data_IF_862366583071
#
_entry.id   IF_862366583071
#
_cell.length_a   1.000
_cell.length_b   1.000
_cell.length_c   1.000
_cell.angle_alpha   90.00
_cell.angle_beta   90.00
_cell.angle_gamma   90.00
#
_symmetry.space_group_name_H-M   'P 1'
#
loop_
_entity.id
_entity.type
_entity.pdbx_description
1 polymer ?
#
# COMPACT_ATOMS: atom_id res chain seq x y z
N UNK A 1 1.65 63.00 54.29
CA UNK A 1 2.35 61.93 55.20
C UNK A 1 3.02 60.92 54.16
N UNK A 2 4.19 60.97 54.46
CA UNK A 2 5.56 59.62 53.72
C UNK A 2 5.14 58.54 54.51
N UNK A 3 5.00 57.45 54.17
CA UNK A 3 5.42 56.05 55.13
C UNK A 3 5.34 54.86 53.51
N UNK A 4 6.93 54.46 53.06
CA UNK A 4 7.71 53.73 52.50
C UNK A 4 7.58 52.57 53.49
N UNK A 5 7.37 51.65 53.51
CA UNK A 5 7.85 50.17 53.85
C UNK A 5 7.22 49.38 52.70
N UNK A 6 8.06 48.58 51.72
CA UNK A 6 8.82 47.35 52.07
C UNK A 6 8.57 45.99 51.54
N UNK A 7 8.61 45.39 50.29
CA UNK A 7 8.60 44.02 50.00
C UNK A 7 8.29 43.23 50.67
N UNK A 8 7.24 42.14 49.98
CA UNK A 8 7.50 40.69 50.17
C UNK A 8 7.25 40.07 48.75
N UNK A 9 8.27 39.58 48.07
CA UNK A 9 7.45 38.60 46.82
C UNK A 9 7.55 37.29 47.95
N UNK A 10 6.57 37.10 47.30
CA UNK A 10 6.45 35.37 47.80
C UNK A 10 5.98 34.58 46.43
N UNK A 11 7.09 33.67 45.98
CA UNK A 11 7.16 32.88 45.06
C UNK A 11 5.64 31.64 44.68
N UNK A 12 5.52 31.63 43.00
CA UNK A 12 4.56 30.90 42.97
C UNK A 12 5.45 29.30 43.26
N UNK A 13 4.94 28.27 44.13
CA UNK A 13 4.96 27.22 43.82
C UNK A 13 4.44 26.28 44.12
N UNK A 14 4.11 25.77 41.87
CA UNK A 14 3.77 25.10 41.58
C UNK A 14 3.42 23.73 42.45
N UNK A 15 2.87 22.61 42.90
CA UNK A 15 3.28 21.04 42.89
C UNK A 15 3.08 20.48 41.95
N UNK A 16 3.72 20.26 41.06
CA UNK A 16 3.51 19.07 40.20
C UNK A 16 4.31 17.75 40.87
N UNK A 17 3.38 16.77 40.60
CA UNK A 17 3.74 15.22 41.09
C UNK A 17 4.33 14.64 39.92
N UNK A 18 5.74 14.65 39.79
CA UNK A 18 6.88 14.01 38.90
C UNK A 18 6.71 12.35 39.55
N UNK A 19 5.75 11.70 38.83
CA UNK A 19 6.38 10.52 39.06
C UNK A 19 7.25 10.24 37.75
N UNK A 20 8.50 10.56 37.64
CA UNK A 20 9.83 9.66 36.89
C UNK A 20 9.57 8.02 36.41
N UNK A 21 8.76 7.52 35.67
CA UNK A 21 9.32 6.57 35.07
C UNK A 21 10.28 6.28 33.69
N UNK A 22 11.41 5.71 33.72
CA UNK A 22 12.59 6.11 32.75
C UNK A 22 11.76 5.73 31.10
N UNK A 23 12.05 6.91 30.18
CA UNK A 23 11.36 6.94 28.77
C UNK A 23 12.97 6.62 28.27
N UNK A 24 13.37 5.31 28.47
CA UNK A 24 14.26 4.64 27.16
C UNK A 24 13.50 5.27 25.89
N UNK A 25 14.42 5.96 24.89
CA UNK A 25 13.76 6.30 23.50
C UNK A 25 13.35 5.68 22.78
N UNK A 26 12.14 6.26 22.03
CA UNK A 26 11.92 5.92 20.96
C UNK A 26 11.33 6.78 20.45
N UNK A 27 12.36 7.55 20.50
CA UNK A 27 12.67 8.97 18.69
C UNK A 27 12.95 8.04 17.34
N UNK A 28 12.23 7.71 16.60
CA UNK A 28 11.37 8.54 15.51
C UNK A 28 10.38 7.76 14.73
N UNK A 29 8.79 7.31 15.10
CA UNK A 29 8.66 6.13 14.21
C UNK A 29 7.10 6.46 14.01
N UNK A 30 6.40 7.64 14.20
CA UNK A 30 5.02 7.78 13.99
C UNK A 30 4.24 8.91 13.29
N UNK A 31 5.12 9.46 12.16
CA UNK A 31 4.72 10.66 11.52
C UNK A 31 5.47 10.57 10.10
N UNK A 32 5.61 9.44 9.36
CA UNK A 32 5.33 8.41 8.52
C UNK A 32 4.24 7.44 8.42
N UNK A 33 3.05 7.35 7.73
CA UNK A 33 3.02 6.42 7.38
C UNK A 33 3.47 5.29 6.17
N UNK A 34 2.97 4.12 6.67
CA UNK A 34 4.19 2.81 5.93
C UNK A 34 4.90 3.59 4.41
N UNK A 35 5.96 4.00 4.32
CA UNK A 35 7.04 3.65 3.35
C UNK A 35 8.24 3.16 4.23
N UNK A 36 8.88 2.60 2.95
CA UNK A 36 10.30 2.16 3.04
C UNK A 36 10.04 0.52 3.21
N UNK A 37 10.85 -0.47 2.64
CA UNK A 37 11.41 0.09 1.44
C UNK A 37 11.07 -0.90 0.28
N UNK A 38 10.23 -0.84 -0.21
CA UNK A 38 9.51 -1.98 -1.73
C UNK A 38 9.32 -1.11 -2.76
N UNK A 39 9.70 -1.66 -4.40
CA UNK A 39 9.73 -1.22 -5.29
C UNK A 39 8.08 -0.79 -5.46
N UNK A 40 7.64 -0.28 -6.44
CA UNK A 40 6.08 0.00 -7.24
C UNK A 40 5.67 -1.20 -7.38
N UNK A 41 4.51 -1.22 -7.45
CA UNK A 41 3.42 -2.09 -7.52
C UNK A 41 3.54 -2.99 -6.58
N UNK A 42 3.56 -3.03 -5.28
CA UNK A 42 3.91 -3.75 -4.39
C UNK A 42 2.49 -4.74 -3.62
N UNK A 43 2.34 -5.33 -2.64
CA UNK A 43 1.19 -5.95 -3.04
C UNK A 43 0.22 -5.19 -1.40
N UNK A 44 -1.00 -5.19 -1.46
CA UNK A 44 -1.85 -4.24 -0.86
C UNK A 44 -2.02 -4.53 0.67
N UNK A 45 -1.76 -6.07 1.19
CA UNK A 45 -1.66 -6.20 2.26
C UNK A 45 -0.98 -6.13 3.07
N UNK A 46 0.45 -5.45 2.39
CA UNK A 46 1.43 -4.57 3.16
C UNK A 46 1.23 -2.57 3.22
N UNK A 47 0.04 -2.84 2.62
CA UNK A 47 0.30 -1.11 2.29
C UNK A 47 0.96 -0.36 0.88
N UNK A 48 0.44 0.49 0.64
CA UNK A 48 0.74 0.61 -0.86
C UNK A 48 2.01 1.81 0.00
N UNK A 49 2.86 1.87 -1.60
CA UNK A 49 4.06 2.91 -1.30
C UNK A 49 3.66 4.45 -1.05
N UNK A 50 4.36 5.34 -0.91
CA UNK A 50 3.60 6.36 -0.27
C UNK A 50 3.05 7.12 -1.69
N UNK A 51 3.26 7.36 -2.85
CA UNK A 51 3.11 7.83 -4.32
C UNK A 51 1.82 6.90 -4.96
N UNK A 52 1.92 5.81 -4.30
CA UNK A 52 0.33 4.79 -4.74
C UNK A 52 -0.19 4.55 -4.21
N UNK A 53 -1.55 4.40 -4.88
CA UNK A 53 -3.01 3.84 -4.46
C UNK A 53 -3.78 2.12 -4.76
N UNK A 54 -4.27 2.27 -3.60
CA UNK A 54 -4.74 0.68 -3.76
C UNK A 54 -5.96 1.06 -4.29
N UNK A 55 -6.09 0.12 -5.64
CA UNK A 55 -7.46 -0.05 -6.86
C UNK A 55 -8.10 -1.42 -6.61
N UNK A 56 -8.96 -1.88 -6.56
CA UNK A 56 -9.95 -2.79 -7.53
C UNK A 56 -10.12 -2.44 -9.38
N UNK A 57 -9.96 -3.32 -10.16
CA UNK A 57 -10.39 -2.80 -11.21
C UNK A 57 -11.70 -3.78 -11.53
N UNK A 58 -12.90 -2.77 -12.05
CA UNK A 58 -14.26 -3.66 -12.18
C UNK A 58 -14.04 -4.67 -13.08
N UNK A 59 -14.22 -6.18 -12.58
CA UNK A 59 -14.22 -7.46 -13.66
C UNK A 59 -12.94 -8.04 -13.56
N UNK A 60 -12.67 -7.67 -12.83
CA UNK A 60 -10.84 -8.47 -12.39
C UNK A 60 -10.48 -9.01 -10.92
N UNK A 61 -10.00 -9.92 -10.54
CA UNK A 61 -10.30 -10.16 -9.28
C UNK A 61 -8.75 -9.51 -8.59
N UNK A 62 -8.99 -9.96 -7.61
CA UNK A 62 -7.43 -9.23 -6.70
C UNK A 62 -7.61 -7.09 -6.75
N UNK A 63 -6.69 -7.08 -5.63
CA UNK A 63 -6.41 -5.50 -5.23
C UNK A 63 -4.47 -5.26 -6.19
N UNK A 64 -4.58 -4.02 -6.09
CA UNK A 64 -3.47 -3.90 -6.82
C UNK A 64 -2.73 -2.71 -5.93
N UNK A 65 -1.70 -1.92 -5.91
CA UNK A 65 -0.94 -0.57 -5.44
C UNK A 65 -0.07 -0.13 -7.09
N UNK A 66 -0.94 1.00 -7.12
CA UNK A 66 -0.39 1.43 -8.40
C UNK A 66 -0.04 3.32 -8.34
N UNK A 67 1.16 3.37 -9.05
CA UNK A 67 1.57 4.83 -9.21
C UNK A 67 0.88 5.95 -10.00
N UNK A 68 0.50 6.93 -9.87
CA UNK A 68 -0.08 7.88 -11.10
C UNK A 68 0.99 7.93 -12.02
N UNK A 69 0.43 7.99 -13.27
CA UNK A 69 1.13 7.89 -14.54
C UNK A 69 1.82 9.16 -14.59
N UNK A 70 3.58 9.48 -15.43
CA UNK A 70 4.39 10.38 -15.40
C UNK A 70 4.11 10.96 -16.08
N UNK A 71 5.11 12.11 -16.17
CA UNK A 71 5.42 13.47 -17.42
C UNK A 71 5.31 11.90 -19.18
N UNK A 72 4.48 12.18 -19.86
CA UNK A 72 4.37 11.53 -21.36
C UNK A 72 4.00 10.14 -21.12
N UNK A 73 3.24 9.42 -19.98
CA UNK A 73 2.54 8.67 -19.90
C UNK A 73 3.37 7.79 -19.34
N UNK A 74 4.22 8.25 -18.51
CA UNK A 74 5.87 7.36 -18.17
C UNK A 74 5.39 6.35 -16.97
N UNK A 75 5.80 5.52 -16.62
CA UNK A 75 5.33 4.76 -15.13
C UNK A 75 6.76 4.07 -14.83
N UNK A 76 7.00 4.34 -13.21
CA UNK A 76 7.96 3.47 -12.94
C UNK A 76 8.15 1.69 -12.76
N UNK A 77 9.92 1.73 -12.73
CA UNK A 77 9.95 0.40 -13.57
C UNK A 77 11.03 -0.45 -12.21
N UNK A 78 11.21 0.20 -11.30
CA UNK A 78 11.24 -0.78 -10.32
C UNK A 78 9.97 -1.23 -9.78
N UNK A 79 10.46 -2.47 -9.99
CA UNK A 79 9.18 -3.76 -9.38
C UNK A 79 9.51 -4.84 -8.85
N UNK A 80 8.46 -5.46 -8.12
CA UNK A 80 8.81 -6.55 -7.16
C UNK A 80 9.97 -7.38 -7.74
N UNK A 81 10.43 -8.28 -6.63
CA UNK A 81 11.33 -9.07 -6.89
C UNK A 81 10.58 -10.35 -7.60
N UNK A 82 11.18 -11.01 -8.71
CA UNK A 82 10.49 -11.98 -9.57
C UNK A 82 9.57 -11.34 -10.98
N UNK A 83 8.94 -9.95 -10.65
CA UNK A 83 8.19 -9.50 -12.02
C UNK A 83 9.09 -9.37 -12.89
N UNK A 84 8.71 -9.61 -14.10
CA UNK A 84 8.70 -9.49 -15.31
C UNK A 84 7.83 -9.11 -15.96
N UNK A 85 6.51 -8.29 -15.75
CA UNK A 85 5.19 -7.49 -16.49
C UNK A 85 5.78 -6.53 -16.21
N UNK A 86 5.32 -5.53 -17.80
CA UNK A 86 5.74 -4.53 -18.16
C UNK A 86 5.03 -3.37 -17.57
N UNK A 87 5.48 -2.51 -16.77
CA UNK A 87 4.68 -1.44 -16.40
C UNK A 87 4.30 -0.31 -17.73
N UNK A 88 2.65 0.07 -17.79
CA UNK A 88 2.33 0.96 -18.69
C UNK A 88 1.28 1.96 -17.99
N UNK A 89 1.32 2.94 -18.66
CA UNK A 89 -0.08 4.18 -17.91
C UNK A 89 -1.13 3.61 -18.69
N UNK A 90 -2.36 3.20 -18.24
CA UNK A 90 -3.77 3.51 -18.48
C UNK A 90 -4.97 2.67 -17.90
N UNK A 91 -4.74 2.68 -16.76
CA UNK A 91 -6.08 2.60 -15.95
C UNK A 91 -6.32 4.03 -15.45
N UNK A 92 -7.88 4.25 -16.12
CA UNK A 92 -7.99 5.79 -15.93
C UNK A 92 -9.59 5.93 -15.19
N UNK A 93 -9.47 6.87 -14.43
CA UNK A 93 -10.54 6.96 -13.07
C UNK A 93 -11.17 7.97 -13.72
N UNK A 94 -12.58 8.11 -13.41
CA UNK A 94 -13.76 8.51 -13.83
C UNK A 94 -13.29 10.17 -13.88
N UNK A 95 -12.45 10.62 -12.94
CA UNK A 95 -12.23 12.17 -12.48
C UNK A 95 -11.31 12.45 -14.31
N UNK A 96 -10.70 11.41 -14.39
CA UNK A 96 -9.67 11.50 -15.67
C UNK A 96 -7.91 11.39 -15.47
N UNK A 97 -8.03 10.85 -14.06
CA UNK A 97 -6.40 10.86 -13.47
C UNK A 97 -5.94 9.41 -14.16
N UNK A 98 -4.94 9.45 -14.63
CA UNK A 98 -4.44 7.81 -15.05
C UNK A 98 -3.05 7.38 -14.14
N UNK A 99 -3.67 6.34 -13.90
CA UNK A 99 -2.41 5.42 -13.15
C UNK A 99 -1.66 4.02 -13.86
N UNK A 100 -0.45 3.91 -13.62
CA UNK A 100 -0.05 2.39 -13.98
C UNK A 100 0.15 1.21 -13.81
N UNK A 101 -0.04 0.51 -14.51
CA UNK A 101 -0.20 -1.30 -14.21
C UNK A 101 0.72 -1.86 -14.68
N UNK A 102 0.74 -3.21 -14.07
CA UNK A 102 1.72 -4.31 -14.64
C UNK A 102 0.86 -5.22 -15.49
N UNK A 103 1.39 -5.18 -16.93
CA UNK A 103 0.63 -5.97 -17.84
C UNK A 103 1.45 -7.62 -18.45
N UNK A 104 0.71 -8.00 -18.31
CA UNK A 104 1.43 -9.70 -18.24
C UNK A 104 0.65 -10.49 -19.18
N UNK A 105 1.10 -11.57 -19.96
CA UNK A 105 0.10 -12.35 -20.96
C UNK A 105 -0.57 -13.67 -20.09
N UNK A 106 -1.81 -13.71 -20.10
CA UNK A 106 -2.33 -14.98 -19.18
C UNK A 106 -2.06 -16.59 -20.62
N UNK A 107 -1.32 -17.26 -20.07
CA UNK A 107 -1.22 -18.34 -20.59
C UNK A 107 -2.63 -19.21 -20.25
N UNK A 108 -2.78 -20.41 -20.87
CA UNK A 108 -4.46 -21.12 -20.38
C UNK A 108 -3.80 -22.01 -19.54
N UNK A 109 -5.13 -21.31 -18.31
CA UNK A 109 -5.15 -22.08 -17.32
C UNK A 109 -4.98 -21.14 -15.72
N UNK A 110 -5.51 -20.08 -16.05
CA UNK A 110 -4.98 -19.02 -14.60
C UNK A 110 -3.61 -18.51 -13.91
N UNK A 111 -2.81 -19.16 -14.39
CA UNK A 111 -1.37 -19.13 -14.22
C UNK A 111 -0.35 -18.88 -15.14
N UNK A 112 -0.50 -18.06 -15.35
CA UNK A 112 0.53 -17.08 -16.03
C UNK A 112 1.79 -16.97 -15.44
N UNK A 113 2.15 -17.95 -15.87
CA UNK A 113 3.89 -17.69 -16.62
C UNK A 113 5.16 -16.88 -15.05
N UNK A 114 4.65 -16.97 -13.93
CA UNK A 114 5.65 -16.46 -13.12
C UNK A 114 6.00 -14.89 -13.63
N UNK A 115 4.93 -13.69 -14.46
CA UNK A 115 5.77 -12.96 -14.50
C UNK A 115 5.27 -11.79 -13.60
N UNK A 116 4.28 -11.68 -12.74
CA UNK A 116 3.73 -11.02 -11.86
C UNK A 116 4.41 -11.46 -10.04
N UNK A 117 5.19 -12.23 -10.22
CA UNK A 117 6.05 -12.69 -8.89
C UNK A 117 4.95 -13.11 -8.28
N UNK A 118 5.04 -12.92 -6.93
CA UNK A 118 3.86 -13.26 -6.03
C UNK A 118 2.46 -13.07 -6.44
N UNK A 119 2.48 -11.81 -7.02
CA UNK A 119 1.09 -11.36 -7.65
C UNK A 119 0.36 -12.40 -8.94
N UNK A 120 -0.69 -12.88 -9.11
CA UNK A 120 -1.70 -13.03 -10.47
C UNK A 120 -1.44 -12.52 -11.68
N UNK A 121 -1.27 -13.17 -12.84
CA UNK A 121 -1.75 -12.63 -14.33
C UNK A 121 -2.89 -12.92 -14.19
N UNK A 122 -4.05 -11.76 -13.77
CA UNK A 122 -5.67 -11.77 -13.89
C UNK A 122 -5.63 -11.14 -15.89
N UNK A 123 -6.45 -12.30 -16.54
CA UNK A 123 -7.18 -11.84 -17.68
C UNK A 123 -8.12 -10.40 -17.92
N UNK A 124 -8.07 -9.70 -18.72
CA UNK A 124 -8.78 -8.80 -19.08
C UNK A 124 -9.75 -8.63 -19.82
N UNK A 125 -11.32 -9.01 -19.37
CA UNK A 125 -12.15 -9.08 -20.34
C UNK A 125 -12.18 -8.26 -21.28
N UNK A 126 -12.22 -8.69 -22.90
CA UNK A 126 -12.64 -7.96 -24.15
C UNK A 126 -10.85 -8.39 -24.55
N UNK A 127 -9.74 -8.29 -23.83
CA UNK A 127 -8.67 -7.94 -24.80
C UNK A 127 -7.56 -9.54 -24.40
N UNK A 128 -7.99 -10.08 -25.65
CA UNK A 128 -7.37 -11.92 -25.86
C UNK A 128 -6.14 -11.69 -25.51
N UNK A 129 -5.35 -12.55 -24.84
CA UNK A 129 -4.03 -12.77 -24.46
C UNK A 129 -3.07 -11.23 -23.87
N UNK A 130 -4.12 -10.20 -22.92
CA UNK A 130 -3.33 -9.21 -21.90
C UNK A 130 -4.25 -9.40 -20.91
N UNK A 131 -3.20 -9.48 -19.89
CA UNK A 131 -3.86 -9.21 -18.57
C UNK A 131 -3.08 -8.78 -17.52
N UNK A 132 -3.38 -8.09 -16.41
CA UNK A 132 -2.78 -7.22 -15.19
C UNK A 132 -2.30 -8.05 -14.13
N UNK A 133 -1.49 -7.80 -13.50
CA UNK A 133 -0.88 -8.36 -12.03
C UNK A 133 -1.62 -7.88 -11.02
N UNK A 134 -2.52 -8.55 -10.40
CA UNK A 134 -3.00 -8.10 -8.97
C UNK A 134 -3.07 -9.29 -7.85
N UNK A 135 -2.85 -8.77 -6.74
CA UNK A 135 -2.68 -9.55 -5.62
C UNK A 135 -3.69 -10.00 -4.99
N UNK A 136 -4.19 -11.28 -4.53
CA UNK A 136 -5.47 -11.73 -3.88
C UNK A 136 -5.10 -11.29 -2.45
N UNK A 137 -6.48 -10.60 -2.27
CA UNK A 137 -6.74 -10.23 -0.94
C UNK A 137 -7.05 -11.38 -0.46
N UNK A 138 -6.67 -11.84 0.88
CA UNK A 138 -6.99 -12.80 1.71
C UNK A 138 -8.55 -12.34 2.36
N UNK A 139 -9.77 -12.97 1.56
CA UNK A 139 -10.92 -12.63 2.63
C UNK A 139 -10.56 -13.69 3.96
N UNK A 140 -10.54 -12.66 5.02
CA UNK A 140 -9.91 -13.58 6.49
C UNK A 140 -11.68 -14.21 7.08
N UNK A 141 -12.48 -14.35 5.94
CA UNK A 141 -13.44 -15.16 6.34
C UNK A 141 -13.16 -16.47 5.87
N UNK A 142 -12.48 -17.24 5.98
CA UNK A 142 -11.78 -18.68 5.64
C UNK A 142 -12.38 -19.53 4.71
N UNK A 143 -11.65 -19.36 3.10
CA UNK A 143 -12.14 -20.51 2.01
C UNK A 143 -11.60 -21.67 2.76
N UNK A 144 -12.44 -22.96 3.52
CA UNK A 144 -11.99 -24.06 3.58
C UNK A 144 -12.20 -24.68 2.24
N UNK A 145 -11.14 -25.00 1.34
CA UNK A 145 -10.88 -25.94 0.45
C UNK A 145 -11.27 -27.06 1.00
N UNK A 146 -12.19 -27.80 0.53
CA UNK A 146 -13.22 -29.17 0.63
C UNK A 146 -12.15 -29.48 -0.19
N UNK A 147 -11.07 -29.89 0.02
CA UNK A 147 -10.94 -31.80 -1.04
C UNK A 147 -11.58 -32.57 -0.61
N UNK A 148 -12.28 -32.73 -1.40
CA UNK A 148 -12.29 -34.25 -2.12
C UNK A 148 -13.56 -34.93 -1.48
N UNK A 149 -15.06 -34.48 -2.48
CA UNK A 149 -15.61 -35.48 -2.64
C UNK A 149 -16.15 -36.07 -4.11
N UNK A 150 -15.17 -36.97 -4.34
CA UNK A 150 -15.71 -37.58 -5.33
C UNK A 150 -16.83 -38.73 -4.84
N UNK A 151 -17.79 -38.59 -6.16
CA UNK A 151 -18.59 -39.97 -5.97
C UNK A 151 -19.63 -39.85 -7.03
N UNK A 152 -19.50 -41.26 -7.74
CA UNK A 152 -20.04 -42.31 -8.80
C UNK A 152 -20.80 -41.06 -9.66
#
# INVERSE_FOLDING_TARGET
MMRLFLLLVSAVAASASLTEEPLMGVAEDWLAGPNMLGSHYGNPKNGCAADEKMFRVMGIDGDLCTPPCGAGDSCPTDVPDGVTAHPMCGLKTPDGTKYCLLLCQPTKGQLGDGMCGDAKCRSVKGQPGVGICTYDIGDENGEVEIEGAGAW
#
